data_IF_970278751590
#
_entry.id   IF_970278751590
#
_cell.length_a   1.000
_cell.length_b   1.000
_cell.length_c   1.000
_cell.angle_alpha   90.00
_cell.angle_beta   90.00
_cell.angle_gamma   90.00
#
_symmetry.space_group_name_H-M   'P 1'
#
loop_
_entity.id
_entity.type
_entity.pdbx_description
1 polymer ?
#
# COMPACT_ATOMS: atom_id res chain seq x y z
N UNK A 1 40.33 22.38 8.45
CA UNK A 1 40.54 21.42 8.06
C UNK A 1 39.31 19.92 8.94
N UNK A 2 39.03 19.23 7.81
CA UNK A 2 38.02 18.38 8.80
C UNK A 2 37.80 17.83 9.96
N UNK A 3 36.20 17.76 9.75
CA UNK A 3 35.01 17.46 11.00
C UNK A 3 34.14 17.03 10.25
N UNK A 4 33.76 16.38 8.99
CA UNK A 4 32.53 15.53 8.66
C UNK A 4 32.51 13.94 9.50
N UNK A 5 32.15 14.63 10.50
CA UNK A 5 31.14 13.42 11.31
C UNK A 5 29.80 12.91 10.22
N UNK A 6 30.49 11.92 9.69
CA UNK A 6 29.44 10.92 9.41
C UNK A 6 28.71 10.56 10.60
N UNK A 7 27.61 10.71 10.40
CA UNK A 7 26.68 9.87 11.49
C UNK A 7 26.27 8.89 10.64
N UNK A 8 26.86 8.18 10.93
CA UNK A 8 26.78 6.19 10.44
C UNK A 8 24.88 6.24 10.48
N UNK A 9 24.69 6.74 9.69
CA UNK A 9 22.70 5.73 9.31
C UNK A 9 23.23 4.54 9.46
N UNK A 10 22.99 4.02 10.51
CA UNK A 10 23.23 2.31 10.43
C UNK A 10 22.10 2.21 9.43
N UNK A 11 22.46 1.08 8.75
CA UNK A 11 21.47 1.01 7.16
C UNK A 11 21.18 -0.73 7.69
N UNK A 12 19.71 -0.21 8.00
CA UNK A 12 18.47 -1.01 9.05
C UNK A 12 19.08 -2.30 8.03
N UNK A 13 19.09 -3.57 7.76
CA UNK A 13 18.79 -4.46 6.94
C UNK A 13 17.59 -4.23 6.10
N UNK A 14 17.42 -4.26 5.39
CA UNK A 14 15.62 -4.84 5.10
C UNK A 14 15.35 -6.09 5.09
N UNK A 15 14.20 -6.50 5.61
CA UNK A 15 13.90 -7.56 6.07
C UNK A 15 13.01 -7.87 4.67
N UNK A 16 13.10 -9.10 3.86
CA UNK A 16 12.11 -9.21 3.50
C UNK A 16 11.72 -10.67 3.39
N UNK A 17 10.21 -11.04 2.96
CA UNK A 17 10.17 -12.85 3.20
C UNK A 17 9.39 -12.71 1.87
N UNK A 18 9.97 -14.29 1.37
CA UNK A 18 9.26 -14.93 0.04
C UNK A 18 8.66 -15.97 0.12
N UNK A 19 7.60 -16.26 -0.24
CA UNK A 19 6.93 -17.34 0.13
C UNK A 19 6.27 -18.01 -1.35
N UNK A 20 6.10 -19.18 -2.19
CA UNK A 20 5.68 -19.78 -2.68
C UNK A 20 4.03 -20.10 -2.30
N UNK A 21 3.21 -20.36 -3.14
CA UNK A 21 1.77 -20.49 -2.61
C UNK A 21 0.85 -20.58 -3.42
N UNK A 22 0.53 -21.57 -4.15
CA UNK A 22 -1.18 -20.99 -5.53
C UNK A 22 -1.97 -20.13 -5.25
N UNK A 23 -2.45 -20.25 -3.14
CA UNK A 23 -3.45 -19.63 -2.67
C UNK A 23 -2.76 -18.34 -2.25
N UNK A 24 -3.31 -17.01 -3.02
CA UNK A 24 -3.00 -15.70 -2.29
C UNK A 24 -2.93 -15.37 -1.43
N UNK A 25 -4.25 -15.60 -0.60
CA UNK A 25 -4.58 -15.56 0.93
C UNK A 25 -3.83 -16.08 1.74
N UNK A 26 -3.10 -17.28 1.34
CA UNK A 26 -2.37 -18.30 2.46
C UNK A 26 -0.91 -17.72 1.94
N UNK A 27 -0.18 -17.54 1.09
CA UNK A 27 1.11 -16.92 1.05
C UNK A 27 0.74 -15.34 1.72
N UNK A 28 0.12 -14.88 1.40
CA UNK A 28 0.52 -13.44 2.29
C UNK A 28 0.08 -13.35 3.83
N UNK A 29 -1.22 -14.16 4.56
CA UNK A 29 -1.04 -14.34 5.60
C UNK A 29 0.71 -14.88 6.15
N UNK A 30 1.40 -16.25 5.46
CA UNK A 30 2.43 -16.60 5.52
C UNK A 30 3.39 -15.88 5.96
N UNK A 31 3.44 -14.50 4.54
CA UNK A 31 4.43 -13.59 4.60
C UNK A 31 4.23 -12.51 5.78
N UNK A 32 3.31 -11.99 5.81
CA UNK A 32 2.97 -11.50 7.37
C UNK A 32 3.71 -11.94 8.39
N UNK A 33 2.97 -13.42 8.53
CA UNK A 33 3.72 -14.22 10.22
C UNK A 33 5.17 -14.45 9.87
N UNK A 34 5.78 -14.51 8.46
CA UNK A 34 7.60 -14.19 8.59
C UNK A 34 8.21 -13.23 8.98
N UNK A 35 7.28 -11.77 8.73
CA UNK A 35 7.81 -10.57 9.31
C UNK A 35 7.69 -10.26 10.82
N UNK A 36 6.96 -10.67 11.16
CA UNK A 36 6.44 -11.11 12.25
C UNK A 36 5.05 -10.21 12.76
N UNK A 37 3.78 -10.56 11.75
CA UNK A 37 2.36 -9.75 12.08
C UNK A 37 2.51 -8.74 11.41
N UNK A 38 1.47 -8.09 11.40
CA UNK A 38 0.91 -6.56 10.75
C UNK A 38 1.13 -6.02 12.02
N UNK A 39 0.37 -6.05 13.34
CA UNK A 39 1.02 -5.72 14.98
C UNK A 39 2.44 -4.98 14.90
N UNK A 40 3.22 -5.41 14.34
CA UNK A 40 4.46 -4.80 14.33
C UNK A 40 4.56 -3.55 13.53
N UNK A 41 3.48 -2.93 13.13
CA UNK A 41 3.53 -2.01 12.06
C UNK A 41 2.71 -1.10 12.60
N UNK A 42 1.22 -1.25 12.90
CA UNK A 42 0.10 -1.31 12.86
C UNK A 42 -0.93 -1.06 14.73
N UNK A 43 -0.38 -0.23 15.30
CA UNK A 43 -1.23 0.13 16.63
C UNK A 43 -3.02 0.13 16.37
N UNK A 44 -3.00 0.09 17.73
CA UNK A 44 -4.67 0.07 17.68
C UNK A 44 -5.33 2.02 17.86
N UNK A 45 -6.29 2.40 16.62
CA UNK A 45 -6.34 3.61 16.70
C UNK A 45 -5.95 4.37 15.20
N UNK A 46 -4.76 3.43 14.41
CA UNK A 46 -4.03 3.94 13.25
C UNK A 46 -5.11 3.86 12.16
N UNK A 47 -4.74 4.85 11.51
CA UNK A 47 -5.36 5.03 10.08
C UNK A 47 -4.06 4.60 9.09
N UNK A 48 -5.02 3.27 8.40
CA UNK A 48 -3.48 2.44 7.39
C UNK A 48 -4.10 3.00 5.93
N UNK A 49 -3.33 3.35 5.26
CA UNK A 49 -3.76 3.68 3.69
C UNK A 49 -3.15 2.72 2.82
N UNK A 50 -3.50 1.44 2.57
CA UNK A 50 -3.04 0.75 1.49
C UNK A 50 -3.08 1.56 0.17
N UNK A 51 -1.64 1.64 -0.45
CA UNK A 51 -1.74 2.19 -1.98
C UNK A 51 -1.08 0.30 -2.44
N UNK A 52 -2.42 -0.06 -3.67
CA UNK A 52 -1.84 -1.42 -4.35
C UNK A 52 -1.41 -0.33 -6.10
N UNK A 53 -0.84 -1.28 -6.29
CA UNK A 53 -0.19 -0.51 -7.67
C UNK A 53 -0.86 -1.24 -8.70
N UNK A 54 -2.04 -0.11 -9.12
CA UNK A 54 -3.38 -0.52 -10.23
C UNK A 54 -3.02 -0.08 -11.31
N UNK A 55 -2.17 1.07 -12.10
CA UNK A 55 -1.29 1.26 -13.01
C UNK A 55 -2.43 1.68 -14.57
N UNK A 56 -2.99 0.96 -15.23
CA UNK A 56 -3.88 0.94 -15.87
C UNK A 56 -5.40 -0.04 -16.00
N UNK A 57 -4.63 -0.98 -14.45
CA UNK A 57 -6.10 -1.42 -13.82
C UNK A 57 -6.53 -2.25 -15.48
N UNK A 58 -5.09 -3.34 -15.93
CA UNK A 58 -5.09 -4.60 -16.76
C UNK A 58 -5.85 -5.64 -16.32
N UNK A 59 -6.32 -6.09 -16.82
CA UNK A 59 -6.81 -7.91 -16.43
C UNK A 59 -5.61 -8.89 -15.35
N UNK A 60 -6.20 -9.06 -14.35
CA UNK A 60 -5.82 -9.65 -13.45
C UNK A 60 -4.30 -10.54 -13.53
N UNK A 61 -4.65 -11.59 -14.80
CA UNK A 61 -3.94 -12.65 -15.20
C UNK A 61 -2.58 -11.84 -15.63
N UNK A 62 -2.66 -10.87 -16.21
CA UNK A 62 -1.17 -10.37 -16.81
C UNK A 62 -0.65 -9.80 -15.73
N UNK A 63 -0.36 -9.77 -14.17
CA UNK A 63 0.33 -9.78 -13.03
C UNK A 63 0.39 -7.84 -13.16
N UNK A 64 0.14 -7.41 -13.97
CA UNK A 64 0.57 -5.66 -13.64
C UNK A 64 0.04 -5.34 -12.41
N UNK A 65 -1.14 -5.73 -12.09
CA UNK A 65 -1.60 -5.24 -11.08
C UNK A 65 -1.39 -5.93 -10.12
N UNK A 66 -1.58 -5.82 -8.98
CA UNK A 66 -1.64 -6.35 -7.40
C UNK A 66 -2.84 -7.10 -7.06
N UNK A 67 -2.79 -8.45 -7.08
CA UNK A 67 -4.15 -9.34 -6.53
C UNK A 67 -5.20 -8.93 -5.73
N UNK A 68 -6.30 -8.44 -5.64
CA UNK A 68 -6.92 -8.28 -4.83
C UNK A 68 -7.04 -8.89 -3.25
N UNK A 69 -6.98 -10.21 -3.70
CA UNK A 69 -6.88 -10.87 -2.17
C UNK A 69 -5.33 -10.85 -1.34
N UNK A 70 -4.23 -9.92 -2.26
CA UNK A 70 -3.66 -9.65 -1.16
C UNK A 70 -3.87 -8.54 -0.11
N UNK A 71 -4.93 -7.59 -1.30
CA UNK A 71 -4.95 -6.13 -0.31
C UNK A 71 -6.08 -6.89 0.58
N UNK A 72 -7.00 -7.37 0.51
CA UNK A 72 -7.87 -7.98 1.09
C UNK A 72 -7.41 -8.36 2.91
N UNK A 73 -6.23 -9.40 2.61
CA UNK A 73 -5.37 -10.17 3.67
C UNK A 73 -4.81 -8.75 4.85
N UNK A 74 -4.26 -7.83 3.86
CA UNK A 74 -3.77 -6.87 4.42
C UNK A 74 -4.96 -5.67 5.04
N UNK A 75 -5.96 -5.35 4.53
CA UNK A 75 -6.95 -5.00 5.12
C UNK A 75 -7.62 -5.46 6.79
N UNK A 76 -7.86 -6.57 6.07
CA UNK A 76 -8.25 -7.23 7.24
C UNK A 76 -7.28 -7.58 8.56
N UNK A 77 -6.48 -8.35 8.45
CA UNK A 77 -4.83 -8.08 9.33
C UNK A 77 -4.58 -6.47 10.17
N UNK A 78 -4.86 -5.51 9.25
CA UNK A 78 -4.88 -3.70 9.80
C UNK A 78 -6.11 -3.86 10.63
N UNK A 79 -7.50 -4.47 10.14
CA UNK A 79 -8.67 -3.91 10.64
C UNK A 79 -8.43 -4.99 12.58
N UNK A 80 -8.05 -6.73 12.15
CA UNK A 80 -7.71 -6.98 13.51
C UNK A 80 -6.63 -6.21 14.47
N UNK A 81 -5.44 -5.59 13.97
CA UNK A 81 -4.90 -4.93 14.79
C UNK A 81 -5.17 -4.01 15.67
N UNK A 82 -6.80 -3.25 15.33
CA UNK A 82 -7.47 -2.14 15.60
C UNK A 82 -7.25 -0.80 15.44
N UNK A 83 -6.74 -1.19 14.02
CA UNK A 83 -6.82 0.22 13.36
C UNK A 83 -8.37 0.93 13.24
N UNK A 84 -8.18 2.19 13.51
CA UNK A 84 -9.65 2.80 13.67
C UNK A 84 -10.15 2.87 11.82
N UNK A 85 -9.64 3.33 10.95
CA UNK A 85 -9.73 3.30 9.61
C UNK A 85 -8.33 2.44 8.99
N UNK A 86 -9.29 1.74 7.81
CA UNK A 86 -8.42 1.26 6.50
C UNK A 86 -8.95 2.12 4.99
N UNK A 87 -7.74 2.65 4.47
CA UNK A 87 -8.32 3.24 2.85
C UNK A 87 -7.46 1.97 2.02
N UNK A 88 -8.05 1.83 1.02
CA UNK A 88 -7.39 1.09 -0.10
C UNK A 88 -7.37 2.57 -1.61
N UNK A 89 -6.21 3.05 -1.74
CA UNK A 89 -6.28 3.76 -3.13
C UNK A 89 -5.15 3.93 -3.60
N UNK A 90 -5.42 4.07 -4.87
CA UNK A 90 -4.30 4.18 -5.87
C UNK A 90 -4.75 5.47 -6.84
N UNK A 91 -4.03 5.82 -8.12
CA UNK A 91 -4.28 6.56 -9.05
C UNK A 91 -3.79 5.96 -10.41
N UNK A 92 -5.82 6.05 -11.47
CA UNK A 92 -4.92 4.69 -12.43
C UNK A 92 -4.85 5.64 -14.21
N UNK A 93 -3.77 5.59 -14.71
CA UNK A 93 -2.89 6.17 -15.51
C UNK A 93 -3.86 6.66 -16.55
N UNK A 94 -5.00 5.47 -16.67
CA UNK A 94 -5.84 5.36 -18.35
C UNK A 94 -7.20 4.80 -18.00
N UNK A 95 -8.17 6.20 -18.66
CA UNK A 95 -9.81 6.69 -18.88
C UNK A 95 -10.31 5.28 -19.51
N UNK A 96 -10.53 3.99 -19.31
CA UNK A 96 -11.14 3.34 -19.66
C UNK A 96 -12.18 3.15 -19.05
N UNK A 97 -13.48 3.06 -19.50
CA UNK A 97 -14.80 2.89 -18.87
C UNK A 97 -15.09 1.62 -18.40
N UNK A 98 -15.87 1.51 -16.99
CA UNK A 98 -15.75 0.57 -15.90
C UNK A 98 -14.86 -0.49 -16.27
N UNK A 99 -14.40 -0.55 -15.57
CA UNK A 99 -13.14 -1.70 -15.34
C UNK A 99 -13.14 -2.75 -14.35
N UNK A 100 -13.26 -3.98 -14.31
CA UNK A 100 -13.56 -5.09 -13.91
C UNK A 100 -12.91 -5.28 -13.24
N UNK A 101 -11.20 -4.29 -12.89
CA UNK A 101 -9.85 -4.93 -12.06
C UNK A 101 -10.86 -3.42 -10.85
N UNK A 102 -11.35 -2.73 -11.45
CA UNK A 102 -11.67 -1.48 -10.33
C UNK A 102 -13.16 -1.82 -9.84
N UNK A 103 -13.63 -2.39 -10.41
CA UNK A 103 -15.21 -2.99 -9.47
C UNK A 103 -14.46 -4.07 -8.67
N UNK A 104 -13.84 -5.38 -8.82
CA UNK A 104 -13.46 -6.12 -7.81
C UNK A 104 -12.77 -4.88 -6.60
N UNK A 105 -12.08 -3.80 -7.06
CA UNK A 105 -11.68 -3.23 -5.70
C UNK A 105 -13.08 -2.24 -4.64
N UNK A 106 -13.62 -2.03 -5.87
CA UNK A 106 -14.68 -1.53 -5.02
C UNK A 106 -15.39 -2.29 -4.36
N UNK A 107 -15.92 -3.17 -4.58
CA UNK A 107 -16.39 -4.33 -4.06
C UNK A 107 -15.67 -5.14 -2.50
N UNK A 108 -14.54 -5.37 -2.87
CA UNK A 108 -13.77 -5.69 -1.99
C UNK A 108 -13.82 -4.73 -0.70
N UNK A 109 -13.62 -3.17 -1.15
CA UNK A 109 -13.66 -2.89 -0.20
C UNK A 109 -15.06 -2.22 0.66
N UNK A 110 -16.46 -2.47 -0.22
CA UNK A 110 -17.97 -2.30 0.36
C UNK A 110 -18.18 -3.62 0.99
N UNK A 111 -17.66 -4.95 0.96
CA UNK A 111 -17.48 -5.92 1.52
C UNK A 111 -16.47 -6.00 3.13
N UNK A 112 -15.67 -5.11 3.21
CA UNK A 112 -14.70 -5.19 4.26
C UNK A 112 -15.12 -3.60 5.03
N UNK A 113 -15.97 -2.70 4.82
CA UNK A 113 -16.63 -1.94 5.06
C UNK A 113 -15.49 -0.37 5.01
N UNK A 114 -14.66 -0.91 3.85
CA UNK A 114 -13.41 0.45 4.17
C UNK A 114 -13.61 1.05 3.06
N UNK A 115 -12.65 2.46 2.95
CA UNK A 115 -12.98 3.50 1.40
C UNK A 115 -11.67 2.68 0.59
N UNK A 116 -12.36 2.98 -0.58
CA UNK A 116 -11.85 2.72 -1.76
C UNK A 116 -11.48 4.29 -2.49
N UNK A 117 -10.37 4.89 -2.25
CA UNK A 117 -10.07 6.10 -3.13
C UNK A 117 -9.43 6.12 -4.26
N UNK A 118 -9.98 6.88 -5.87
CA UNK A 118 -9.40 7.16 -6.56
C UNK A 118 -8.28 8.31 -6.44
N UNK A 119 -6.86 8.43 -6.60
CA UNK A 119 -6.21 9.52 -5.57
C UNK A 119 -6.27 10.60 -6.74
N UNK A 120 -6.71 10.89 -7.78
CA UNK A 120 -6.82 11.64 -9.05
C UNK A 120 -7.78 12.58 -8.78
N UNK A 121 -8.57 12.16 -8.07
CA UNK A 121 -10.11 12.97 -8.12
C UNK A 121 -10.16 13.65 -6.52
N UNK A 122 -9.28 13.69 -5.99
CA UNK A 122 -8.72 14.68 -5.05
C UNK A 122 -8.07 15.88 -5.24
N UNK A 123 -7.79 16.80 -4.30
CA UNK A 123 -6.63 18.32 -4.83
C UNK A 123 -4.98 17.64 -4.36
N UNK A 124 -4.31 18.27 -5.09
CA UNK A 124 -2.71 18.24 -4.94
C UNK A 124 -2.59 18.95 -4.13
N UNK A 125 -1.18 18.50 -2.67
CA UNK A 125 -0.46 19.47 -2.10
C UNK A 125 0.89 19.05 -2.36
N UNK A 126 2.05 20.35 -2.75
CA UNK A 126 3.08 19.71 -2.81
C UNK A 126 3.88 19.42 -1.15
N UNK A 127 4.49 18.36 -1.11
CA UNK A 127 5.19 18.11 0.20
C UNK A 127 6.52 18.12 -0.16
N UNK A 128 7.94 18.83 1.00
CA UNK A 128 9.25 18.49 0.99
C UNK A 128 9.01 17.28 1.08
N UNK A 129 10.30 16.46 0.36
CA UNK A 129 10.97 15.29 0.84
C UNK A 129 11.88 15.47 1.69
N UNK A 130 12.24 14.45 3.13
CA UNK A 130 12.81 14.50 3.97
C UNK A 130 14.18 13.91 3.28
N UNK A 131 15.68 14.31 3.41
CA UNK A 131 17.01 13.82 3.03
C UNK A 131 17.12 13.77 1.09
N UNK A 132 16.50 14.33 0.43
CA UNK A 132 16.07 14.27 -0.75
C UNK A 132 17.18 13.48 -2.05
N UNK A 133 17.46 12.99 -2.25
CA UNK A 133 18.18 11.98 -3.53
C UNK A 133 18.05 13.05 -4.33
N UNK A 134 17.21 12.94 -5.05
CA UNK A 134 16.64 13.94 -6.34
C UNK A 134 15.47 14.83 -6.26
N UNK A 135 14.20 14.43 -6.38
CA UNK A 135 12.79 15.44 -6.04
C UNK A 135 12.59 16.05 -4.64
N UNK A 136 13.30 17.54 -4.82
CA UNK A 136 12.84 17.78 -3.53
C UNK A 136 11.53 18.08 -2.57
N UNK A 137 10.57 18.33 -3.93
CA UNK A 137 9.49 18.25 -3.58
C UNK A 137 8.35 17.51 -4.26
N UNK A 138 7.56 16.38 -3.64
CA UNK A 138 6.23 15.94 -4.91
C UNK A 138 4.99 16.47 -4.72
N UNK A 139 3.96 16.01 -5.37
CA UNK A 139 2.83 16.49 -5.16
C UNK A 139 2.00 15.00 -4.35
N UNK A 140 1.56 15.14 -3.48
CA UNK A 140 0.55 14.35 -3.30
C UNK A 140 -0.82 14.52 -3.32
N UNK A 141 -1.61 13.91 -3.47
CA UNK A 141 -3.03 13.82 -2.94
C UNK A 141 -3.68 13.90 -1.99
N UNK A 142 -4.53 14.90 -1.76
CA UNK A 142 -4.94 15.44 -0.02
C UNK A 142 -5.88 14.74 0.13
N UNK A 143 -5.86 13.89 1.22
CA UNK A 143 -7.07 12.91 1.96
C UNK A 143 -7.18 13.09 2.91
#
# INVERSE_FOLDING_TARGET
MRGWSLKRVMKRRSRVAIVKDPDIRRRTRKALKILGGIDRIVDRGDRVFIKPNLVDASPLETGEVVQPETVEVLAQEALNAGASEVIIGDTQTYWKMPNETISRYEELAKNLGVKFLDLKKHPFVKVKVEDPVFFREVRLSKI
#
